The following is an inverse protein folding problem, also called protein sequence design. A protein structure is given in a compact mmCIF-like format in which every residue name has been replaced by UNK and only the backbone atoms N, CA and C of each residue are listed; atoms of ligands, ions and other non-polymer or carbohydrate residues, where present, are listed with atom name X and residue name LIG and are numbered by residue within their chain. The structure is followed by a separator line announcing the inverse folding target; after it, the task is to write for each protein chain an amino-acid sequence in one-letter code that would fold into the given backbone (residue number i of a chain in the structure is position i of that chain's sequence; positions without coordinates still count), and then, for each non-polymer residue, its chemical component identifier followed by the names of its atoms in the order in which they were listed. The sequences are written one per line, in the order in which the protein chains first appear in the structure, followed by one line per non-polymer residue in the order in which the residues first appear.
data_IF_716247889986
#
_entry.id   IF_716247889986
#
_cell.length_a   1.000
_cell.length_b   1.000
_cell.length_c   1.000
_cell.angle_alpha   90.00
_cell.angle_beta   90.00
_cell.angle_gamma   90.00
#
_symmetry.space_group_name_H-M   'P 1'
#
loop_
_entity.id
_entity.type
_entity.pdbx_description
1 polymer ?
#
# COMPACT_ATOMS: atom_id res chain seq x y z
N UNK A 1 -4.24 -35.52 18.12
CA UNK A 1 -3.15 -33.72 18.16
C UNK A 1 -3.40 -33.61 16.98
N UNK A 2 -3.71 -32.36 17.32
CA UNK A 2 -4.03 -31.21 15.79
C UNK A 2 -2.77 -30.51 15.90
N UNK A 3 -2.18 -30.85 14.90
CA UNK A 3 -0.72 -30.34 14.28
C UNK A 3 -1.10 -28.42 13.88
N UNK A 4 -1.48 -27.48 15.09
CA UNK A 4 -1.70 -26.37 14.31
C UNK A 4 -0.60 -25.98 13.56
N UNK A 5 -0.87 -26.13 12.02
CA UNK A 5 0.11 -25.88 11.06
C UNK A 5 1.55 -24.88 11.33
N UNK A 6 2.57 -24.60 12.21
CA UNK A 6 3.71 -24.28 12.05
C UNK A 6 3.98 -23.54 10.69
N UNK A 7 4.40 -22.43 10.79
CA UNK A 7 4.35 -21.59 9.50
C UNK A 7 5.91 -21.63 9.24
N UNK A 8 5.89 -22.71 7.91
CA UNK A 8 6.78 -23.50 8.02
C UNK A 8 7.62 -22.41 6.42
N UNK A 9 8.12 -21.12 7.33
CA UNK A 9 9.46 -20.51 6.68
C UNK A 9 11.02 -20.94 6.05
N UNK A 10 10.58 -21.93 5.60
CA UNK A 10 12.14 -22.87 5.29
C UNK A 10 12.92 -22.48 4.17
N UNK A 11 13.81 -22.20 4.94
CA UNK A 11 15.11 -21.86 3.44
C UNK A 11 15.35 -22.89 2.25
N UNK A 12 14.96 -22.54 0.85
CA UNK A 12 14.97 -23.45 -0.38
C UNK A 12 16.18 -22.82 -1.17
N UNK A 13 17.14 -23.28 -1.44
CA UNK A 13 18.73 -23.32 -1.99
C UNK A 13 18.61 -21.47 -0.90
N UNK A 14 18.80 -21.22 -0.09
CA UNK A 14 18.94 -20.12 0.59
C UNK A 14 18.04 -19.21 0.85
N UNK A 15 16.80 -19.19 -0.09
CA UNK A 15 16.04 -18.51 -0.35
C UNK A 15 14.69 -19.09 0.87
N UNK A 16 14.36 -18.03 1.85
CA UNK A 16 13.06 -18.33 2.45
C UNK A 16 11.82 -17.67 1.69
N UNK A 17 10.84 -18.70 1.60
CA UNK A 17 9.50 -18.10 1.11
C UNK A 17 8.26 -19.07 1.73
N UNK A 18 7.19 -18.80 0.94
CA UNK A 18 5.85 -19.20 0.87
C UNK A 18 5.61 -20.56 0.05
N UNK A 19 6.86 -21.17 -0.33
CA UNK A 19 6.48 -22.35 -1.38
C UNK A 19 5.82 -23.62 -1.10
N UNK A 20 5.36 -23.70 -0.18
CA UNK A 20 4.23 -24.23 0.09
C UNK A 20 2.83 -24.14 -0.25
N UNK A 21 2.65 -22.65 -0.14
CA UNK A 21 1.60 -21.95 -0.61
C UNK A 21 1.68 -21.71 -1.88
N UNK A 22 0.21 -21.11 -2.38
CA UNK A 22 0.37 -20.72 -4.19
C UNK A 22 1.26 -19.08 -4.26
N UNK A 23 2.08 -19.49 -4.76
CA UNK A 23 3.23 -19.17 -4.97
C UNK A 23 2.14 -17.88 -6.08
N UNK A 24 1.02 -17.71 -6.96
CA UNK A 24 0.66 -16.88 -7.95
C UNK A 24 -0.03 -16.31 -7.12
N UNK A 25 -1.21 -16.66 -6.16
CA UNK A 25 -2.04 -15.83 -5.36
C UNK A 25 -1.72 -15.31 -4.06
N UNK A 26 -1.16 -15.97 -3.53
CA UNK A 26 -1.00 -16.07 -1.93
C UNK A 26 -0.24 -14.87 -1.52
N UNK A 27 -1.27 -13.57 -1.10
CA UNK A 27 -0.78 -12.49 -0.56
C UNK A 27 0.41 -12.54 1.20
N UNK A 28 0.80 -11.49 1.23
CA UNK A 28 1.49 -11.92 2.46
C UNK A 28 2.12 -10.61 3.48
N UNK A 29 1.18 -10.61 4.80
CA UNK A 29 1.20 -9.94 5.68
C UNK A 29 1.37 -10.30 6.91
N UNK A 30 1.92 -9.16 7.73
CA UNK A 30 3.20 -9.32 8.96
C UNK A 30 2.08 -8.30 9.89
N UNK A 31 1.75 -8.48 10.83
CA UNK A 31 0.79 -7.81 11.59
C UNK A 31 -0.99 -8.10 11.47
N UNK A 32 -1.44 -8.93 10.99
CA UNK A 32 -2.73 -8.94 10.79
C UNK A 32 -3.00 -10.37 10.50
N UNK A 33 -4.09 -11.08 9.90
CA UNK A 33 -4.06 -12.39 9.21
C UNK A 33 -5.47 -12.37 8.22
N UNK A 34 -5.69 -10.80 7.95
CA UNK A 34 -6.05 -9.67 6.54
C UNK A 34 -5.69 -8.95 5.60
N UNK A 35 -5.34 -9.07 4.53
CA UNK A 35 -4.90 -7.00 3.92
C UNK A 35 -5.70 -6.25 4.38
N UNK A 36 -7.26 -6.04 4.20
CA UNK A 36 -8.04 -5.04 4.63
C UNK A 36 -8.20 -4.28 5.91
N UNK A 37 -8.33 -3.81 6.11
CA UNK A 37 -8.18 -3.08 7.69
C UNK A 37 -9.44 -3.70 8.70
N UNK A 38 -8.94 -4.48 9.65
CA UNK A 38 -10.25 -5.17 10.60
C UNK A 38 -11.11 -3.57 11.65
N UNK A 39 -11.86 -3.67 11.77
CA UNK A 39 -12.10 -2.30 12.68
C UNK A 39 -12.28 -2.91 14.24
N UNK A 40 -11.24 -1.38 14.92
CA UNK A 40 -11.38 -2.00 15.99
C UNK A 40 -10.23 -3.55 16.73
N UNK A 41 -9.84 -3.73 15.75
CA UNK A 41 -8.66 -4.64 15.72
C UNK A 41 -6.96 -4.09 15.99
N UNK A 42 -6.06 -4.43 16.96
CA UNK A 42 -4.78 -3.98 17.30
C UNK A 42 -3.63 -4.46 16.07
N UNK A 43 -4.41 -4.51 14.60
CA UNK A 43 -3.51 -4.91 13.37
C UNK A 43 -3.61 -3.78 12.14
N UNK A 44 -3.40 -2.51 13.08
CA UNK A 44 -3.32 -1.37 11.78
C UNK A 44 -1.99 -1.24 11.39
N UNK A 45 -0.94 -1.91 12.48
CA UNK A 45 0.65 -1.88 11.88
C UNK A 45 1.32 -3.14 11.33
N UNK A 46 1.30 -2.57 10.21
CA UNK A 46 1.22 -4.32 9.25
C UNK A 46 2.54 -3.64 8.15
N UNK A 47 3.31 -5.17 7.53
CA UNK A 47 3.77 -4.88 6.09
C UNK A 47 3.29 -5.73 5.43
N UNK A 48 2.82 -5.42 4.40
CA UNK A 48 1.77 -6.31 3.12
C UNK A 48 2.31 -6.44 1.75
N UNK A 49 2.42 -7.42 1.17
CA UNK A 49 2.36 -7.52 -0.37
C UNK A 49 1.02 -8.11 -0.97
N UNK A 50 0.59 -7.27 -1.44
CA UNK A 50 -0.73 -7.73 -2.42
C UNK A 50 -0.72 -8.83 -4.03
N UNK A 51 -0.47 -9.63 -3.63
CA UNK A 51 0.09 -11.01 -4.58
C UNK A 51 -0.53 -10.34 -6.48
N UNK A 52 -1.37 -10.33 -6.32
CA UNK A 52 -2.69 -10.22 -7.11
C UNK A 52 -2.64 -8.39 -7.85
N UNK A 53 -2.34 -7.70 -6.99
CA UNK A 53 -1.46 -6.29 -7.46
C UNK A 53 -0.30 -5.93 -7.95
N UNK A 54 0.93 -7.12 -7.26
CA UNK A 54 2.19 -6.73 -6.54
C UNK A 54 2.26 -5.21 -5.98
N UNK A 55 0.83 -4.88 -5.29
CA UNK A 55 1.32 -4.13 -4.24
C UNK A 55 1.67 -3.91 -2.56
N UNK A 56 2.66 -2.91 -2.54
CA UNK A 56 3.47 -3.25 -1.41
C UNK A 56 2.93 -1.91 -0.39
N UNK A 57 3.18 -2.43 0.83
CA UNK A 57 2.64 -1.65 1.75
C UNK A 57 3.65 -1.76 3.13
N UNK A 58 4.17 -0.62 4.17
CA UNK A 58 4.29 -0.86 5.37
C UNK A 58 4.43 0.20 5.85
N UNK A 59 3.98 -0.03 7.43
CA UNK A 59 4.00 1.18 8.24
C UNK A 59 2.36 0.69 8.69
N UNK A 60 1.93 2.00 8.85
CA UNK A 60 0.67 1.68 10.11
C UNK A 60 -0.69 2.17 9.48
N UNK A 61 -1.81 1.73 8.82
CA UNK A 61 -3.09 2.02 8.47
C UNK A 61 -3.85 1.51 9.42
N UNK A 62 -4.23 2.88 9.91
CA UNK A 62 -6.20 2.44 11.00
C UNK A 62 -6.96 3.15 10.56
N UNK A 63 -6.89 3.39 8.97
CA UNK A 63 -8.31 4.18 8.66
C UNK A 63 -8.68 3.36 6.99
N UNK A 64 -8.30 2.43 7.19
CA UNK A 64 -8.28 0.85 5.76
C UNK A 64 -8.15 1.88 4.50
N UNK A 65 -6.95 2.43 4.61
CA UNK A 65 -6.23 3.53 3.67
C UNK A 65 -5.33 2.53 2.59
N UNK A 66 -5.48 0.99 3.31
CA UNK A 66 -4.65 0.33 2.31
C UNK A 66 -5.90 -0.46 2.17
N UNK A 67 -7.18 -0.50 2.05
CA UNK A 67 -7.96 -1.39 1.81
C UNK A 67 -8.02 -1.63 0.27
N UNK A 68 -8.64 -3.18 -0.10
CA UNK A 68 -8.42 -3.37 -1.98
C UNK A 68 -8.26 -2.01 -2.88
N UNK A 69 -9.71 -1.38 -2.94
CA UNK A 69 -9.38 -0.14 -3.71
C UNK A 69 -8.63 0.89 -3.79
N UNK A 70 -7.73 1.40 -2.70
CA UNK A 70 -6.84 2.15 -2.68
C UNK A 70 -5.47 1.06 -2.43
N UNK A 71 -5.02 0.25 -3.20
CA UNK A 71 -4.07 -0.58 -3.81
C UNK A 71 -4.36 -0.64 -4.99
N UNK A 72 -3.29 0.18 -6.05
CA UNK A 72 -2.83 0.72 -7.27
C UNK A 72 -1.84 -0.78 -7.51
N UNK A 73 -2.07 -1.62 -8.87
CA UNK A 73 -0.94 -2.46 -9.16
C UNK A 73 0.07 -2.02 -9.32
N UNK A 74 1.25 -2.45 -9.18
CA UNK A 74 2.34 -2.42 -8.81
C UNK A 74 3.13 -1.31 -8.10
N UNK A 75 1.95 -0.75 -6.99
CA UNK A 75 1.75 0.96 -6.35
C UNK A 75 2.92 0.14 -4.78
N UNK A 76 3.42 0.99 -4.23
CA UNK A 76 3.94 1.32 -3.48
C UNK A 76 3.40 2.37 -2.20
N UNK A 77 3.16 2.02 -0.77
CA UNK A 77 2.83 3.10 0.23
C UNK A 77 3.27 2.75 1.58
N UNK A 78 3.97 3.66 1.79
CA UNK A 78 4.47 3.18 3.05
C UNK A 78 4.16 4.43 4.41
N UNK A 79 4.89 4.10 5.08
CA UNK A 79 4.27 5.18 6.69
C UNK A 79 3.10 5.16 7.03
N UNK A 80 2.08 6.15 6.95
CA UNK A 80 1.01 6.50 7.95
C UNK A 80 -0.43 6.77 7.12
N UNK A 81 -1.07 5.59 7.13
CA UNK A 81 -2.50 6.15 6.23
C UNK A 81 -2.52 6.60 5.06
N UNK A 82 -1.42 6.20 3.51
CA UNK A 82 -0.87 6.58 2.69
C UNK A 82 -2.01 5.63 1.91
N UNK A 83 -2.64 6.37 0.92
CA UNK A 83 -3.37 5.77 -0.64
C UNK A 83 -2.39 5.61 -1.17
N UNK A 84 -1.68 5.24 -1.77
CA UNK A 84 -0.97 4.54 -3.25
C UNK A 84 -2.21 4.00 -4.35
N UNK A 85 -3.21 4.75 -4.69
CA UNK A 85 -4.39 4.13 -5.23
C UNK A 85 -4.11 4.18 -7.05
N UNK A 86 -3.10 4.48 -7.40
CA UNK A 86 -3.12 4.69 -8.96
C UNK A 86 -2.16 3.69 -9.30
N UNK A 87 -2.24 3.21 -10.31
CA UNK A 87 -1.26 2.06 -10.75
C UNK A 87 0.46 2.53 -10.76
N UNK A 88 1.34 2.12 -10.27
CA UNK A 88 2.97 2.53 -10.64
C UNK A 88 3.27 3.25 -9.73
N UNK A 89 1.86 3.79 -8.71
CA UNK A 89 2.48 4.74 -7.73
C UNK A 89 3.04 4.42 -6.64
N UNK A 90 3.87 5.60 -6.15
CA UNK A 90 4.41 5.27 -5.01
C UNK A 90 4.15 7.30 -4.22
N UNK A 91 3.76 6.04 -2.59
CA UNK A 91 3.25 7.08 -1.54
C UNK A 91 3.87 6.98 -0.90
N UNK A 92 5.05 7.96 -0.10
CA UNK A 92 5.79 7.78 1.45
C UNK A 92 5.44 9.41 1.76
N UNK A 93 4.77 8.70 3.05
CA UNK A 93 4.95 9.71 4.58
C UNK A 93 3.48 9.65 4.88
N UNK A 94 2.99 10.91 5.34
CA UNK A 94 1.48 10.83 6.52
C UNK A 94 0.51 11.51 5.51
N UNK A 95 -0.94 10.74 5.33
CA UNK A 95 -2.35 10.48 4.90
C UNK A 95 -2.12 11.09 3.58
N UNK A 96 -0.68 10.68 2.84
CA UNK A 96 -1.21 11.06 1.47
C UNK A 96 -2.22 9.92 0.63
N UNK A 97 -2.72 10.53 -0.47
CA UNK A 97 -3.28 10.13 -1.80
C UNK A 97 -2.28 9.93 -3.48
N UNK A 98 -1.46 9.41 -3.84
CA UNK A 98 -0.99 8.89 -5.01
C UNK A 98 -2.73 8.66 -5.87
N UNK A 99 -2.94 9.63 -6.73
CA UNK A 99 -3.78 9.02 -7.70
C UNK A 99 -3.81 8.94 -9.32
N UNK A 100 -2.54 9.22 -9.29
CA UNK A 100 -1.75 9.61 -10.95
C UNK A 100 -0.91 8.58 -11.27
N UNK A 101 -1.65 8.00 -12.71
CA UNK A 101 0.04 6.95 -12.97
C UNK A 101 0.73 7.05 -12.16
N UNK A 102 1.33 6.38 -12.10
CA UNK A 102 3.23 6.32 -11.93
C UNK A 102 3.96 7.51 -11.83
N UNK A 103 2.83 8.21 -10.32
CA UNK A 103 3.28 9.55 -9.61
C UNK A 103 4.04 8.82 -8.62
N UNK A 104 4.99 9.50 -8.19
CA UNK A 104 5.61 10.10 -6.67
C UNK A 104 5.35 10.80 -5.88
N UNK A 105 4.67 10.43 -4.74
CA UNK A 105 4.15 11.37 -3.59
C UNK A 105 4.34 11.39 -2.30
N UNK A 106 4.95 12.30 -2.06
CA UNK A 106 6.03 12.31 -0.51
C UNK A 106 5.62 13.95 0.13
N UNK A 107 5.59 13.45 1.20
CA UNK A 107 5.11 14.92 2.68
C UNK A 107 4.62 13.92 2.85
N UNK A 108 3.05 14.78 3.54
CA UNK A 108 2.25 14.73 4.40
C UNK A 108 0.94 15.53 3.55
N UNK A 109 -0.44 15.30 3.86
CA UNK A 109 -1.67 15.54 3.40
C UNK A 109 -1.46 16.48 1.97
N UNK A 110 -1.91 15.63 0.92
CA UNK A 110 -1.89 16.36 -0.34
C UNK A 110 -3.11 16.57 -0.67
N UNK A 111 -3.32 17.60 -1.86
CA UNK A 111 -4.48 17.79 -2.30
C UNK A 111 -4.40 16.54 -3.69
N UNK A 112 -5.47 16.20 -4.06
CA UNK A 112 -5.90 15.47 -4.97
C UNK A 112 -5.97 15.65 -6.34
N UNK A 113 -5.06 15.54 -7.74
CA UNK A 113 -5.31 16.01 -8.73
C UNK A 113 -6.38 15.69 -9.53
N UNK A 114 -7.18 16.98 -9.86
CA UNK A 114 -8.79 16.18 -10.24
C UNK A 114 -8.66 16.11 -11.62
N UNK A 115 -8.98 14.81 -12.12
CA UNK A 115 -9.04 14.38 -13.53
C UNK A 115 -7.91 13.17 -13.79
N UNK A 116 -6.95 12.76 -13.16
CA UNK A 116 -5.49 12.32 -13.58
C UNK A 116 -5.85 10.73 -13.66
N UNK A 117 -5.71 10.46 -14.47
CA UNK A 117 -5.55 8.80 -15.07
C UNK A 117 -5.19 8.40 -13.77
N UNK A 118 -5.57 6.98 -13.34
CA UNK A 118 -5.14 6.46 -12.61
C UNK A 118 -4.56 5.23 -12.88
N UNK A 119 -4.51 4.48 -14.05
CA UNK A 119 -3.96 3.47 -15.06
C UNK A 119 -3.31 3.55 -16.55
N UNK A 120 -3.33 5.35 -17.31
CA UNK A 120 -2.51 5.16 -17.97
C UNK A 120 -2.02 6.56 -18.11
N UNK A 121 -1.04 6.80 -19.08
CA UNK A 121 -0.07 7.31 -18.95
C UNK A 121 -1.14 8.68 -19.46
N UNK A 122 -0.87 9.85 -18.86
CA UNK A 122 -1.41 11.39 -19.62
C UNK A 122 -0.29 12.30 -19.51
N UNK A 123 -0.15 12.87 -20.66
CA UNK A 123 0.88 13.87 -20.65
C UNK A 123 1.45 15.35 -20.02
N UNK A 124 0.00 15.38 -19.46
CA UNK A 124 -0.29 16.77 -18.09
C UNK A 124 -0.55 16.05 -17.17
N UNK A 125 -0.46 14.76 -16.77
CA UNK A 125 -1.05 14.12 -15.18
C UNK A 125 0.60 14.53 -14.54
N UNK A 126 0.60 14.86 -12.88
CA UNK A 126 1.90 14.97 -11.92
C UNK A 126 2.05 13.33 -12.06
N UNK A 127 3.45 13.59 -11.96
CA UNK A 127 4.66 12.33 -11.77
C UNK A 127 5.37 12.60 -10.45
N UNK A 128 5.61 13.64 -9.77
CA UNK A 128 6.17 14.06 -8.77
C UNK A 128 5.30 15.50 -7.94
N UNK A 129 4.62 15.04 -6.99
CA UNK A 129 4.11 15.54 -5.87
C UNK A 129 4.82 15.41 -4.77
N UNK A 130 4.57 16.70 -4.06
CA UNK A 130 4.83 16.75 -2.79
C UNK A 130 3.79 17.57 -2.13
N UNK A 131 3.41 16.76 -0.94
CA UNK A 131 2.14 17.06 0.18
C UNK A 131 3.01 17.80 0.94
N UNK A 132 2.63 19.27 1.05
CA UNK A 132 2.59 19.97 2.39
C UNK A 132 1.59 20.49 3.39
N UNK A 133 0.51 19.23 3.48
CA UNK A 133 -0.70 19.89 4.33
C UNK A 133 0.14 19.49 5.84
N UNK A 134 -0.64 19.97 6.48
CA UNK A 134 -0.65 20.10 8.07
C UNK A 134 -1.93 19.13 8.68
N UNK A 135 -2.64 18.93 7.98
CA UNK A 135 -4.34 17.85 8.30
C UNK A 135 -5.15 17.85 7.19
N UNK A 136 -6.51 17.08 7.86
CA UNK A 136 -7.10 16.47 6.35
C UNK A 136 -8.17 17.78 6.37
N UNK A 137 -8.09 18.66 7.21
CA UNK A 137 -8.83 20.04 6.47
C UNK A 137 -7.71 21.46 6.09
N UNK A 138 -6.26 20.89 6.00
CA UNK A 138 -5.41 21.78 5.57
C UNK A 138 -4.63 20.90 4.69
N UNK A 139 -4.94 21.28 3.10
CA UNK A 139 -4.39 19.65 2.68
C UNK A 139 -3.09 21.11 1.52
N UNK A 140 -2.47 20.70 1.48
CA UNK A 140 -1.63 21.55 0.12
C UNK A 140 -0.41 20.70 -0.45
N UNK A 141 -0.49 21.18 -2.03
CA UNK A 141 0.60 20.04 -2.66
C UNK A 141 1.49 20.83 -3.60
N UNK A 142 2.77 20.69 -3.84
CA UNK A 142 3.62 21.22 -4.60
C UNK A 142 4.48 20.20 -5.44
#
# INVERSE_FOLDING_TARGET
MALYGDLYISPKNGVVSNFQGNVTTDDFVFGSDQLDNKTGGDDDTRMIFDKSKGAFRAGRDGKGSWNESKRGEFSVGLDYNTEAKADRSVALGNSLIASSYAETLLGSYNETFSGASMNSWVDHDPLLTIGNGTGSSKKVQL
#
